data_IF_626605962096
#
_entry.id   IF_626605962096
#
_cell.length_a   1.000
_cell.length_b   1.000
_cell.length_c   1.000
_cell.angle_alpha   90.00
_cell.angle_beta   90.00
_cell.angle_gamma   90.00
#
_symmetry.space_group_name_H-M   'P 1'
#
loop_
_entity.id
_entity.type
_entity.pdbx_description
1 polymer ?
#
# COMPACT_ATOMS: atom_id res chain seq x y z
N UNK A 1 8.52 -23.79 -5.77
CA UNK A 1 7.99 -24.57 -6.89
C UNK A 1 8.67 -24.77 -7.71
N UNK A 2 8.24 -25.66 -8.74
CA UNK A 2 8.76 -25.81 -10.01
C UNK A 2 8.80 -23.89 -11.01
N UNK A 3 10.00 -23.77 -11.10
CA UNK A 3 10.48 -22.19 -12.84
C UNK A 3 9.46 -23.07 -13.42
N UNK A 4 8.19 -21.65 -13.99
CA UNK A 4 7.79 -21.80 -15.25
C UNK A 4 8.39 -21.71 -16.59
N UNK A 5 8.90 -22.87 -16.88
CA UNK A 5 9.29 -22.54 -18.43
C UNK A 5 9.28 -22.05 -19.74
N UNK A 6 7.77 -20.96 -19.71
CA UNK A 6 7.17 -20.21 -20.82
C UNK A 6 7.14 -18.98 -19.71
N UNK A 7 8.43 -18.42 -19.93
CA UNK A 7 8.00 -16.34 -19.22
C UNK A 7 6.81 -15.30 -20.09
N UNK A 8 7.16 -16.12 -21.48
CA UNK A 8 6.27 -15.10 -22.05
C UNK A 8 4.61 -15.48 -21.70
N UNK A 9 4.40 -16.59 -21.47
CA UNK A 9 3.03 -17.42 -20.47
C UNK A 9 2.41 -17.03 -19.52
N UNK A 10 3.46 -16.81 -19.08
CA UNK A 10 3.69 -16.17 -17.05
C UNK A 10 3.33 -14.89 -17.09
N UNK A 11 4.20 -13.98 -18.04
CA UNK A 11 4.13 -12.18 -17.93
C UNK A 11 2.73 -11.98 -18.80
N UNK A 12 2.29 -12.71 -19.53
CA UNK A 12 1.21 -12.53 -20.24
C UNK A 12 -0.33 -13.02 -18.93
N UNK A 13 -0.27 -13.95 -18.31
CA UNK A 13 -1.11 -14.27 -16.91
C UNK A 13 -1.18 -13.06 -16.29
N UNK A 14 0.23 -13.14 -16.02
CA UNK A 14 0.54 -11.85 -14.87
C UNK A 14 -0.15 -10.52 -15.29
N UNK A 15 0.10 -9.81 -16.41
CA UNK A 15 -0.43 -8.58 -16.99
C UNK A 15 -2.19 -8.98 -17.25
N UNK A 16 -2.63 -10.13 -17.52
CA UNK A 16 -3.88 -10.25 -18.10
C UNK A 16 -4.60 -10.03 -16.35
N UNK A 17 -3.92 -10.36 -15.09
CA UNK A 17 -4.63 -10.07 -13.87
C UNK A 17 -4.50 -8.18 -13.40
N UNK A 18 -3.30 -7.83 -14.09
CA UNK A 18 -3.09 -6.43 -13.43
C UNK A 18 -3.93 -4.98 -14.26
N UNK A 19 -4.16 -5.40 -15.53
CA UNK A 19 -4.75 -4.44 -16.71
C UNK A 19 -6.89 -5.14 -16.35
N UNK A 20 -6.91 -5.91 -15.46
CA UNK A 20 -8.15 -6.65 -15.36
C UNK A 20 -9.03 -6.75 -16.76
N UNK A 21 -8.01 -7.31 -17.90
CA UNK A 21 -8.65 -8.41 -19.06
C UNK A 21 -9.06 -9.30 -18.81
N UNK A 22 -8.20 -10.41 -17.68
CA UNK A 22 -8.74 -11.63 -17.42
C UNK A 22 -8.12 -12.45 -18.40
N UNK A 23 -7.83 -13.87 -18.39
CA UNK A 23 -7.08 -14.82 -19.34
C UNK A 23 -7.53 -14.54 -20.49
N UNK A 24 -9.35 -15.36 -20.42
CA UNK A 24 -10.14 -15.26 -22.16
C UNK A 24 -9.47 -13.81 -22.86
N UNK A 25 -10.06 -12.84 -22.47
CA UNK A 25 -9.54 -12.14 -23.37
C UNK A 25 -8.11 -11.62 -23.51
N UNK A 26 -7.39 -12.02 -23.17
CA UNK A 26 -5.49 -12.41 -22.71
C UNK A 26 -5.56 -13.23 -23.68
N UNK A 27 -6.44 -14.11 -24.22
CA UNK A 27 -5.42 -15.05 -25.10
C UNK A 27 -5.95 -14.88 -26.41
N UNK A 28 -7.40 -13.98 -26.62
CA UNK A 28 -7.51 -13.56 -28.08
C UNK A 28 -6.81 -12.38 -28.15
N UNK A 29 -6.50 -11.37 -27.50
CA UNK A 29 -5.66 -10.45 -27.60
C UNK A 29 -3.93 -10.53 -27.72
N UNK A 30 -3.31 -11.86 -28.06
CA UNK A 30 -2.31 -12.19 -27.75
C UNK A 30 -1.96 -13.38 -28.83
N UNK A 31 -1.20 -12.94 -29.75
CA UNK A 31 -1.58 -14.44 -31.15
C UNK A 31 -0.68 -15.59 -30.23
N UNK A 32 -0.78 -16.29 -30.34
CA UNK A 32 -0.27 -17.91 -30.58
C UNK A 32 -0.71 -18.48 -28.87
N UNK A 33 -1.23 -17.40 -27.78
CA UNK A 33 -2.10 -18.09 -26.79
C UNK A 33 -2.99 -18.36 -26.87
N UNK A 34 -3.06 -19.63 -25.78
CA UNK A 34 -5.09 -20.07 -25.71
C UNK A 34 -5.27 -19.86 -24.21
N UNK A 35 -6.52 -19.45 -24.11
CA UNK A 35 -6.99 -19.92 -22.86
C UNK A 35 -6.95 -21.30 -21.77
N UNK A 36 -6.52 -22.61 -22.44
CA UNK A 36 -6.13 -23.69 -21.62
C UNK A 36 -4.67 -23.87 -21.42
N UNK A 37 -3.66 -22.84 -22.16
CA UNK A 37 -2.35 -22.53 -21.83
C UNK A 37 -2.18 -21.87 -20.50
N UNK A 38 -3.15 -20.40 -20.40
CA UNK A 38 -2.99 -19.68 -19.43
C UNK A 38 -3.30 -20.11 -18.22
N UNK A 39 -4.26 -20.85 -18.47
CA UNK A 39 -4.84 -20.82 -17.06
C UNK A 39 -4.62 -22.69 -16.49
N UNK A 40 -3.65 -23.22 -17.37
CA UNK A 40 -2.87 -24.41 -16.60
C UNK A 40 -1.53 -23.44 -16.07
N UNK A 41 -1.35 -22.53 -16.81
CA UNK A 41 0.07 -22.04 -16.11
C UNK A 41 -0.47 -20.99 -14.86
N UNK A 42 -1.52 -20.26 -14.35
CA UNK A 42 -1.84 -19.48 -13.35
C UNK A 42 -2.23 -20.84 -12.13
N UNK A 43 -2.57 -22.05 -12.81
CA UNK A 43 -3.18 -22.85 -11.50
C UNK A 43 -1.62 -23.28 -10.86
N UNK A 44 -0.73 -23.49 -11.46
CA UNK A 44 0.86 -24.25 -11.42
C UNK A 44 1.38 -23.05 -11.03
N UNK A 45 1.62 -21.84 -11.32
CA UNK A 45 2.79 -20.92 -10.95
C UNK A 45 2.50 -19.87 -10.28
N UNK A 46 0.84 -19.19 -9.98
CA UNK A 46 0.89 -17.51 -9.93
C UNK A 46 0.29 -18.04 -8.34
N UNK A 47 0.38 -17.98 -7.29
CA UNK A 47 -0.14 -17.86 -6.17
C UNK A 47 -0.15 -16.54 -5.60
N UNK A 48 -0.59 -16.10 -4.33
CA UNK A 48 -0.23 -15.16 -3.05
C UNK A 48 1.22 -15.49 -2.58
N UNK A 49 1.97 -16.14 -2.71
CA UNK A 49 2.86 -16.43 -1.68
C UNK A 49 4.15 -15.76 -3.23
N UNK A 50 3.77 -16.59 -4.49
CA UNK A 50 4.87 -15.93 -5.61
C UNK A 50 4.43 -14.57 -6.10
N UNK A 51 3.35 -14.23 -6.22
CA UNK A 51 3.00 -12.88 -6.38
C UNK A 51 3.76 -12.17 -5.12
N UNK A 52 3.97 -12.46 -3.83
CA UNK A 52 4.45 -11.85 -2.78
C UNK A 52 6.07 -11.72 -2.98
N UNK A 53 6.53 -12.92 -2.85
CA UNK A 53 8.13 -13.20 -3.32
C UNK A 53 8.51 -12.37 -4.83
N UNK A 54 7.60 -12.45 -6.11
CA UNK A 54 7.97 -11.34 -6.97
C UNK A 54 8.33 -9.61 -6.85
N UNK A 55 7.03 -9.26 -6.16
CA UNK A 55 7.19 -8.18 -5.86
C UNK A 55 8.05 -7.65 -4.40
N UNK A 56 8.41 -8.44 -3.70
CA UNK A 56 10.04 -8.11 -2.85
C UNK A 56 10.67 -7.96 -3.52
N UNK A 57 11.28 -9.01 -4.52
CA UNK A 57 12.53 -8.86 -5.51
C UNK A 57 12.45 -7.75 -5.92
N UNK A 58 11.24 -6.99 -6.68
CA UNK A 58 11.04 -5.50 -7.49
C UNK A 58 11.10 -4.23 -6.50
N UNK A 59 10.44 -4.62 -4.97
CA UNK A 59 10.73 -3.35 -3.63
C UNK A 59 12.11 -3.14 -3.23
N UNK A 60 12.84 -4.63 -3.39
CA UNK A 60 14.13 -4.66 -3.27
C UNK A 60 15.02 -4.15 -3.80
N UNK A 61 15.08 -3.94 -5.27
CA UNK A 61 15.54 -3.54 -6.01
C UNK A 61 15.39 -2.16 -6.36
N UNK A 62 14.10 -1.37 -6.08
CA UNK A 62 13.89 -0.10 -5.82
C UNK A 62 14.32 0.21 -4.86
N UNK A 63 14.67 -0.05 -4.00
CA UNK A 63 15.04 0.16 -2.62
C UNK A 63 16.74 0.44 -2.43
N UNK A 64 17.07 -0.07 -3.17
CA UNK A 64 18.48 -0.40 -3.29
C UNK A 64 19.26 0.46 -4.40
N UNK A 65 18.14 0.80 -5.24
CA UNK A 65 18.40 2.08 -6.35
C UNK A 65 18.94 3.02 -5.90
N UNK A 66 20.10 4.00 -6.18
CA UNK A 66 21.17 4.67 -5.92
C UNK A 66 20.10 6.20 -6.33
N UNK A 67 19.52 5.95 -7.18
CA UNK A 67 18.55 7.03 -7.71
C UNK A 67 17.43 7.04 -6.64
N UNK A 68 16.46 6.33 -6.20
CA UNK A 68 15.43 6.15 -5.29
C UNK A 68 15.83 7.15 -4.22
N UNK A 69 16.98 7.39 -3.75
CA UNK A 69 17.57 7.81 -2.31
C UNK A 69 16.88 9.41 -2.18
N UNK A 70 17.03 9.87 -3.30
CA UNK A 70 16.27 11.09 -3.77
C UNK A 70 15.05 11.57 -3.15
N UNK A 71 14.25 10.05 -3.00
CA UNK A 71 12.27 10.61 -2.83
C UNK A 71 12.67 10.10 -1.03
N UNK A 72 13.85 9.00 -0.24
CA UNK A 72 13.63 8.72 0.91
C UNK A 72 14.19 7.77 0.76
N UNK A 73 14.86 6.97 2.10
CA UNK A 73 15.51 6.37 2.68
C UNK A 73 14.95 4.77 2.85
N UNK A 74 13.55 4.84 2.32
CA UNK A 74 12.64 3.50 2.90
C UNK A 74 12.39 3.36 4.51
N UNK A 75 12.80 4.17 4.73
CA UNK A 75 11.78 4.09 5.90
C UNK A 75 10.63 4.20 6.48
N UNK A 76 10.13 5.42 5.49
CA UNK A 76 8.83 5.78 5.80
C UNK A 76 7.91 5.64 4.75
N UNK A 77 6.61 5.33 4.98
CA UNK A 77 5.79 4.75 3.92
C UNK A 77 4.36 4.92 4.50
N UNK A 78 3.51 4.95 3.32
CA UNK A 78 2.05 5.13 3.87
C UNK A 78 1.33 4.20 3.21
N UNK A 79 -0.08 4.50 3.65
CA UNK A 79 -1.28 3.21 3.07
C UNK A 79 -2.42 4.08 2.82
N UNK A 80 -3.36 3.59 1.37
CA UNK A 80 -4.67 3.93 1.43
C UNK A 80 -5.63 2.56 0.69
N UNK A 81 -6.88 3.04 1.00
CA UNK A 81 -7.77 2.16 0.24
C UNK A 81 -8.06 2.56 -0.94
N UNK A 82 -7.95 1.77 -2.04
CA UNK A 82 -8.45 2.11 -3.66
C UNK A 82 -9.98 1.33 -3.79
N UNK A 83 -11.07 2.62 -3.86
CA UNK A 83 -12.16 1.75 -4.56
C UNK A 83 -12.01 1.17 -6.03
N UNK A 84 -12.50 -0.22 -6.30
CA UNK A 84 -12.58 -0.26 -7.48
C UNK A 84 -14.09 -0.76 -7.88
N UNK A 85 -15.11 -0.40 -8.65
CA UNK A 85 -17.04 -0.58 -8.64
C UNK A 85 -16.81 -2.25 -8.98
N UNK A 86 -17.84 -2.91 -8.41
CA UNK A 86 -17.95 -4.05 -8.77
C UNK A 86 -18.83 -4.26 -9.66
N UNK A 87 -18.63 -4.65 -10.50
CA UNK A 87 -19.94 -4.94 -11.52
C UNK A 87 -20.45 -6.19 -12.13
N UNK A 88 -21.48 -6.62 -12.93
CA UNK A 88 -21.96 -7.48 -13.60
C UNK A 88 -21.82 -8.80 -12.42
N UNK A 89 -21.38 -9.91 -12.82
CA UNK A 89 -21.42 -11.23 -11.87
C UNK A 89 -20.77 -11.00 -10.59
N UNK A 90 -19.89 -10.09 -10.48
CA UNK A 90 -19.41 -9.81 -9.00
C UNK A 90 -20.07 -8.57 -8.68
N UNK A 91 -21.27 -7.76 -8.56
CA UNK A 91 -21.95 -6.73 -8.05
C UNK A 91 -22.53 -7.65 -6.63
N UNK A 92 -22.97 -8.73 -7.22
CA UNK A 92 -23.69 -9.90 -6.16
C UNK A 92 -22.98 -9.84 -4.52
N UNK A 93 -21.69 -9.88 -5.12
CA UNK A 93 -20.84 -10.18 -3.86
C UNK A 93 -20.23 -8.45 -3.23
N UNK A 94 -20.15 -7.47 -4.34
CA UNK A 94 -20.02 -6.18 -3.78
C UNK A 94 -20.56 -5.68 -2.88
N UNK A 95 -19.37 -4.51 -1.80
CA UNK A 95 -20.61 -4.03 -0.64
C UNK A 95 -20.58 -2.90 -0.73
N UNK A 96 -21.54 -1.30 -0.10
CA UNK A 96 -21.84 -0.63 -0.65
C UNK A 96 -20.79 0.13 1.03
N UNK A 97 -19.75 0.70 0.47
CA UNK A 97 -19.28 1.62 1.51
C UNK A 97 -19.91 3.49 1.32
N UNK A 98 -20.39 3.96 2.00
CA UNK A 98 -21.15 5.71 1.87
C UNK A 98 -20.18 6.44 2.46
N UNK A 99 -18.50 6.58 2.52
CA UNK A 99 -17.79 6.96 2.60
C UNK A 99 -16.97 7.11 0.87
N UNK A 100 -17.45 5.92 0.14
CA UNK A 100 -16.86 5.88 -1.15
C UNK A 100 -17.92 5.73 -2.31
N UNK A 101 -19.38 6.12 -2.27
CA UNK A 101 -20.14 5.95 -2.90
C UNK A 101 -21.32 5.14 -2.32
N UNK A 102 -22.62 4.96 -3.32
CA UNK A 102 -23.74 4.01 -3.50
C UNK A 102 -23.51 2.82 -3.98
N UNK A 103 -22.64 2.61 -4.68
CA UNK A 103 -22.32 1.74 -5.65
C UNK A 103 -21.90 0.29 -5.00
N UNK A 104 -21.85 -0.81 -5.05
CA UNK A 104 -21.14 -2.34 -4.66
C UNK A 104 -19.78 -1.97 -5.11
N UNK A 105 -18.91 -2.26 -4.24
CA UNK A 105 -17.70 -1.92 -4.66
C UNK A 105 -16.28 -2.76 -3.39
N UNK A 106 -15.39 -2.77 -4.59
CA UNK A 106 -13.79 -3.42 -3.50
C UNK A 106 -12.96 -2.40 -3.25
N UNK A 107 -12.39 -2.53 -2.11
CA UNK A 107 -11.20 -1.77 -1.88
C UNK A 107 -9.92 -2.99 -2.05
N UNK A 108 -9.27 -1.78 -2.40
CA UNK A 108 -7.77 -2.47 -2.54
C UNK A 108 -6.42 -1.63 -1.59
N UNK A 109 -6.86 -2.26 -0.29
CA UNK A 109 -5.42 -1.54 0.48
C UNK A 109 -3.98 -2.05 0.52
N UNK A 110 -3.36 -1.01 -0.34
CA UNK A 110 -2.31 -0.38 -0.70
C UNK A 110 -1.15 0.33 0.29
N UNK A 111 -0.16 -0.34 0.43
CA UNK A 111 1.19 0.12 1.34
C UNK A 111 2.18 1.05 0.32
N UNK A 112 2.95 1.38 0.11
CA UNK A 112 3.99 2.41 -0.74
C UNK A 112 4.79 3.05 0.57
N UNK A 113 6.12 2.97 -0.06
CA UNK A 113 7.37 3.20 0.68
C UNK A 113 7.49 5.09 0.21
N UNK A 114 7.69 5.32 1.10
CA UNK A 114 8.73 7.14 0.19
C UNK A 114 9.58 6.87 -0.90
N UNK A 115 9.85 5.86 -0.94
CA UNK A 115 11.04 5.45 -2.73
C UNK A 115 9.67 5.24 -3.69
N UNK A 116 8.42 5.54 -3.76
CA UNK A 116 7.29 5.22 -4.25
C UNK A 116 7.09 3.69 -5.08
N UNK A 117 7.54 2.79 -4.04
CA UNK A 117 7.39 0.79 -4.12
C UNK A 117 6.17 0.63 -3.43
N UNK A 118 5.65 0.51 -4.15
CA UNK A 118 4.16 -0.75 -3.76
C UNK A 118 4.46 -1.90 -3.12
N UNK A 119 5.14 -1.95 -1.67
CA UNK A 119 5.17 -3.49 -0.97
C UNK A 119 4.49 -4.44 -0.43
N UNK A 120 3.13 -3.60 -0.21
CA UNK A 120 1.89 -5.05 0.06
C UNK A 120 0.62 -4.03 -0.48
N UNK A 121 -0.25 -5.04 -0.86
CA UNK A 121 -1.47 -5.11 -1.06
C UNK A 121 -2.47 -6.30 -0.43
N UNK A 122 -3.67 -5.43 0.26
CA UNK A 122 -4.51 -6.39 0.04
C UNK A 122 -6.22 -5.98 -0.33
N UNK A 123 -6.89 -7.14 -0.59
CA UNK A 123 -8.29 -6.94 -0.75
C UNK A 123 -9.03 -7.08 0.53
N UNK A 124 -9.83 -6.26 0.69
CA UNK A 124 -10.71 -5.66 1.92
C UNK A 124 -12.45 -5.79 1.59
N UNK A 125 -12.98 -6.24 2.16
CA UNK A 125 -14.34 -6.12 2.27
C UNK A 125 -14.62 -4.70 2.37
N UNK A 126 -15.72 -3.93 1.65
CA UNK A 126 -16.37 -3.07 2.35
C UNK A 126 -17.21 -3.38 3.59
N UNK A 127 -17.05 -2.26 4.49
CA UNK A 127 -17.40 -2.40 5.81
C UNK A 127 -16.81 -2.85 6.85
N UNK A 128 -15.63 -3.19 6.37
CA UNK A 128 -14.59 -3.34 7.75
C UNK A 128 -13.64 -2.26 7.71
N UNK A 129 -13.08 -1.85 8.58
CA UNK A 129 -12.11 -0.55 8.56
C UNK A 129 -10.97 -0.63 8.21
N UNK A 130 -10.67 0.39 7.27
CA UNK A 130 -9.19 0.08 6.47
C UNK A 130 -8.51 0.30 7.09
N UNK A 131 -8.41 0.78 8.75
CA UNK A 131 -7.25 1.16 9.59
C UNK A 131 -6.92 -0.38 9.98
N UNK A 132 -7.85 -1.42 10.16
CA UNK A 132 -7.73 -2.72 10.66
C UNK A 132 -6.26 -3.17 9.67
N UNK A 133 -5.87 -2.93 8.43
CA UNK A 133 -5.27 -3.63 7.54
C UNK A 133 -3.92 -3.09 7.55
N UNK A 134 -3.53 -1.98 8.09
CA UNK A 134 -2.49 -1.15 8.39
C UNK A 134 -1.89 -1.82 8.36
N UNK A 135 -1.41 -2.71 9.86
CA UNK A 135 -0.27 -3.40 10.41
C UNK A 135 -0.11 -5.16 10.10
N UNK A 136 -0.94 -5.14 9.27
CA UNK A 136 -0.93 -6.18 8.30
C UNK A 136 0.00 -6.19 7.58
N UNK A 137 -0.16 -4.99 6.44
CA UNK A 137 0.92 -4.60 5.76
C UNK A 137 1.91 -4.20 5.88
N UNK A 138 2.56 -3.61 7.09
CA UNK A 138 3.19 -3.37 7.86
C UNK A 138 4.40 -4.45 8.26
N UNK A 139 3.90 -5.58 8.57
CA UNK A 139 4.51 -7.17 9.15
C UNK A 139 4.88 -8.03 8.45
N UNK A 140 3.73 -8.25 7.70
CA UNK A 140 3.50 -9.61 6.81
C UNK A 140 3.75 -9.26 5.27
N UNK A 141 5.36 -8.65 4.76
CA UNK A 141 5.39 -8.09 3.77
C UNK A 141 6.90 -9.10 3.50
N UNK A 142 7.53 -9.09 2.45
CA UNK A 142 8.67 -9.95 1.86
C UNK A 142 10.02 -8.96 1.97
N UNK A 143 9.71 -8.03 1.11
CA UNK A 143 10.34 -6.72 1.33
C UNK A 143 11.69 -6.86 2.10
N UNK A 144 12.70 -6.22 1.94
CA UNK A 144 13.61 -6.07 3.07
C UNK A 144 13.33 -4.58 3.82
N UNK A 145 12.80 -3.69 3.04
CA UNK A 145 12.08 -2.46 3.65
C UNK A 145 11.78 -2.65 5.09
N UNK A 146 12.56 -1.62 6.14
CA UNK A 146 12.00 -1.44 7.55
C UNK A 146 11.79 -0.78 7.61
N UNK A 147 10.03 -0.46 7.76
CA UNK A 147 9.75 0.79 8.12
C UNK A 147 9.47 1.09 9.46
N UNK A 148 10.05 2.90 9.59
CA UNK A 148 10.09 2.96 11.04
C UNK A 148 8.52 4.36 11.18
N UNK A 149 7.85 4.22 10.43
CA UNK A 149 7.30 5.86 10.32
C UNK A 149 5.82 5.41 8.86
N UNK A 150 4.82 5.50 9.40
CA UNK A 150 3.55 5.29 8.91
C UNK A 150 2.53 6.20 8.77
N UNK A 151 2.13 6.84 7.24
CA UNK A 151 1.32 7.42 7.03
C UNK A 151 0.24 7.09 6.51
N UNK A 152 -0.98 7.61 7.36
CA UNK A 152 -2.72 7.25 6.53
C UNK A 152 -3.52 8.59 6.93
N UNK A 153 -4.82 8.10 6.29
CA UNK A 153 -5.76 8.74 6.59
C UNK A 153 -6.76 8.78 7.73
N UNK A 154 -6.99 9.84 8.12
CA UNK A 154 -7.75 9.77 9.52
C UNK A 154 -9.13 9.01 9.62
N UNK A 155 -9.40 8.77 8.71
CA UNK A 155 -11.33 7.88 8.48
C UNK A 155 -11.11 6.44 8.98
N UNK A 156 -11.21 6.36 10.02
CA UNK A 156 -11.38 5.13 11.02
C UNK A 156 -10.62 4.15 11.83
N UNK A 157 -9.15 5.26 12.28
CA UNK A 157 -8.81 5.19 13.26
C UNK A 157 -8.92 4.50 14.68
N UNK A 158 -8.58 3.66 15.27
CA UNK A 158 -9.29 3.30 16.79
C UNK A 158 -7.94 3.40 17.90
N UNK A 159 -7.64 3.82 18.89
CA UNK A 159 -6.82 3.66 19.96
C UNK A 159 -6.00 2.72 20.12
N UNK A 160 -7.11 1.45 19.76
CA UNK A 160 -6.69 -0.01 20.00
C UNK A 160 -4.97 0.37 18.67
N UNK A 161 -4.91 0.50 17.49
CA UNK A 161 -4.40 0.91 16.46
C UNK A 161 -3.08 1.81 16.62
N UNK A 162 -3.17 2.60 17.55
CA UNK A 162 -2.26 3.26 17.94
C UNK A 162 -1.25 2.42 18.90
N UNK A 163 -2.09 1.88 19.66
CA UNK A 163 -1.48 0.92 20.75
C UNK A 163 -0.32 -0.08 20.64
N UNK A 164 -0.86 -0.45 19.17
CA UNK A 164 -0.52 -1.81 18.33
C UNK A 164 0.65 -0.91 17.75
N UNK A 165 0.87 -0.08 16.93
CA UNK A 165 1.44 0.50 16.26
C UNK A 165 3.03 0.86 16.60
N UNK A 166 2.66 1.56 18.41
CA UNK A 166 3.88 1.54 19.76
C UNK A 166 4.48 0.61 19.68
N UNK A 167 3.77 -0.34 20.30
CA UNK A 167 3.83 -1.98 21.05
C UNK A 167 5.22 -2.57 19.51
N UNK A 168 4.42 -2.41 19.10
CA UNK A 168 5.49 -3.05 17.27
C UNK A 168 6.32 -2.33 17.08
N UNK A 169 6.71 -1.24 17.53
CA UNK A 169 8.01 -0.31 17.14
C UNK A 169 7.72 0.91 15.84
N UNK A 170 6.34 1.01 15.40
CA UNK A 170 6.15 1.74 14.70
C UNK A 170 5.63 3.18 14.72
N UNK A 171 6.34 4.34 14.46
CA UNK A 171 5.56 5.51 14.24
C UNK A 171 4.14 5.57 13.33
N UNK A 172 3.22 5.76 14.32
CA UNK A 172 2.04 6.32 13.93
C UNK A 172 1.54 7.65 13.50
N UNK A 173 1.54 7.91 12.08
CA UNK A 173 1.58 9.53 11.56
C UNK A 173 0.14 9.95 10.70
N UNK A 174 -0.98 9.49 11.40
CA UNK A 174 -2.43 9.61 10.25
C UNK A 174 -2.58 11.31 10.14
N UNK A 175 -3.01 11.80 9.04
CA UNK A 175 -2.93 13.02 8.64
C UNK A 175 -4.54 12.85 9.66
N UNK A 176 -4.30 14.38 10.40
CA UNK A 176 -5.66 15.16 11.07
C UNK A 176 -6.28 15.90 10.36
N UNK A 177 -7.71 16.22 9.54
CA UNK A 177 -8.02 16.63 9.18
C UNK A 177 -9.19 17.93 10.40
N UNK A 178 -9.65 17.52 11.31
CA UNK A 178 -10.69 18.36 12.05
C UNK A 178 -9.51 17.83 13.72
N UNK A 179 -8.98 18.92 13.79
CA UNK A 179 -8.29 19.17 15.07
C UNK A 179 -9.44 19.70 16.17
N UNK A 180 -10.48 20.34 15.65
CA UNK A 180 -11.73 20.81 17.28
C UNK A 180 -12.27 19.28 17.42
N UNK A 181 -12.59 18.23 16.96
CA UNK A 181 -13.42 17.53 17.52
C UNK A 181 -12.17 16.28 18.21
N UNK A 182 -10.68 16.50 17.93
CA UNK A 182 -9.90 15.82 19.02
C UNK A 182 -9.49 16.07 19.87
N UNK A 183 -9.89 14.45 20.83
CA UNK A 183 -9.80 15.03 22.36
C UNK A 183 -8.83 14.10 22.87
N UNK A 184 -7.88 15.10 23.85
CA UNK A 184 -6.68 14.54 23.97
C UNK A 184 -7.39 14.15 25.41
N UNK A 185 -5.96 12.49 26.18
CA UNK A 185 -6.30 11.87 27.68
C UNK A 185 -5.22 12.38 28.10
N UNK A 186 -6.13 12.74 29.77
CA UNK A 186 -4.19 12.98 31.01
C UNK A 186 -4.25 12.26 31.78
N UNK A 187 -3.28 12.00 32.74
CA UNK A 187 -3.14 10.82 33.72
C UNK A 187 -3.85 11.70 35.40
N UNK A 188 -3.70 12.81 35.25
CA UNK A 188 -4.11 13.51 36.14
C UNK A 188 -5.76 14.30 36.08
N UNK A 189 -5.95 14.64 36.91
CA UNK A 189 -7.63 15.52 36.49
C UNK A 189 -7.64 16.72 35.94
N UNK A 190 -8.56 16.89 35.06
CA UNK A 190 -8.71 18.03 34.09
C UNK A 190 -8.71 19.07 34.55
N UNK A 191 -8.57 19.56 35.50
CA UNK A 191 -7.72 20.77 36.41
C UNK A 191 -6.27 21.32 36.32
N UNK A 192 -5.45 20.53 36.29
CA UNK A 192 -4.34 20.15 35.61
C UNK A 192 -4.28 21.19 34.67
N UNK A 193 -4.74 21.00 33.57
CA UNK A 193 -4.32 21.62 32.49
C UNK A 193 -5.51 22.41 32.30
N UNK A 194 -5.82 23.84 32.51
CA UNK A 194 -6.85 24.73 31.98
C UNK A 194 -6.67 25.22 30.81
N UNK A 195 -5.80 25.41 29.99
CA UNK A 195 -5.78 25.92 28.81
C UNK A 195 -6.09 24.80 27.82
N UNK A 196 -5.97 23.09 28.13
CA UNK A 196 -6.52 22.50 26.87
C UNK A 196 -7.84 21.82 27.38
N UNK A 197 -8.26 22.11 28.50
CA UNK A 197 -9.61 21.95 29.23
C UNK A 197 -10.38 21.45 28.26
N UNK A 198 -10.68 22.52 26.85
CA UNK A 198 -11.84 22.06 25.91
C UNK A 198 -11.62 20.92 24.75
N UNK A 199 -10.05 20.57 25.14
CA UNK A 199 -9.52 19.60 23.79
C UNK A 199 -9.31 18.21 24.97
N UNK A 200 -9.74 18.34 26.24
CA UNK A 200 -9.29 17.25 27.27
C UNK A 200 -10.55 16.18 27.00
N UNK A 201 -10.70 14.95 26.83
CA UNK A 201 -11.81 13.80 26.49
C UNK A 201 -11.77 13.68 27.97
N UNK A 202 -11.09 13.23 28.71
CA UNK A 202 -11.50 12.49 30.29
C UNK A 202 -9.53 11.91 30.61
N UNK A 203 -9.77 11.20 31.75
CA UNK A 203 -8.52 10.50 32.26
C UNK A 203 -8.39 9.67 31.62
N UNK A 204 -7.01 9.38 31.91
CA UNK A 204 -6.65 7.83 31.57
C UNK A 204 -6.51 6.55 32.94
N UNK A 205 -7.08 5.31 32.39
CA UNK A 205 -6.91 4.01 33.99
C UNK A 205 -5.76 3.52 33.55
N UNK A 206 -4.62 4.10 34.43
CA UNK A 206 -3.30 3.63 34.46
C UNK A 206 -3.37 2.38 35.14
N UNK A 207 -4.45 2.07 36.10
CA UNK A 207 -4.32 1.18 36.82
C UNK A 207 -4.72 -0.32 35.98
N UNK A 208 -5.59 0.35 35.23
CA UNK A 208 -6.25 -1.20 34.50
C UNK A 208 -5.41 -1.52 33.15
N UNK A 209 -4.54 -0.53 32.72
CA UNK A 209 -3.21 -0.90 32.39
C UNK A 209 -2.07 -1.99 32.74
N UNK A 210 -1.71 -0.99 34.06
CA UNK A 210 -0.68 -2.41 34.64
C UNK A 210 -0.98 -3.48 35.00
N UNK A 211 -2.23 -3.36 35.09
CA UNK A 211 -3.60 -4.77 35.62
C UNK A 211 -3.41 -6.29 34.45
N UNK A 212 -3.07 -5.34 33.20
CA UNK A 212 -2.96 -6.35 32.07
C UNK A 212 -1.72 -5.98 31.20
N UNK A 213 -1.14 -5.67 31.91
CA UNK A 213 0.68 -5.55 30.94
C UNK A 213 0.57 -6.57 30.51
N UNK A 214 0.86 -8.15 30.80
CA UNK A 214 1.40 -9.22 30.37
C UNK A 214 0.20 -9.55 29.22
N UNK A 215 -0.92 -9.45 29.17
CA UNK A 215 -2.06 -9.68 28.39
C UNK A 215 -1.49 -9.08 26.87
N UNK A 216 -1.33 -7.72 27.24
CA UNK A 216 -0.97 -6.71 26.39
C UNK A 216 0.28 -7.13 25.60
N UNK A 217 1.59 -7.15 26.58
CA UNK A 217 2.62 -8.29 25.85
C UNK A 217 2.55 -9.36 24.89
N UNK A 218 1.39 -10.21 25.68
CA UNK A 218 1.49 -11.40 25.21
C UNK A 218 0.87 -11.58 23.58
N UNK A 219 -0.36 -10.44 23.77
CA UNK A 219 -1.33 -9.99 22.22
C UNK A 219 0.38 -9.36 21.27
N UNK A 220 0.99 -8.28 21.50
CA UNK A 220 1.70 -7.74 20.96
C UNK A 220 2.95 -9.07 20.17
N UNK A 221 3.49 -9.55 21.43
CA UNK A 221 4.42 -10.63 20.85
C UNK A 221 3.48 -11.50 19.61
N UNK A 222 2.49 -12.20 19.92
CA UNK A 222 1.47 -12.94 19.09
C UNK A 222 1.57 -12.79 17.90
N UNK A 223 1.10 -11.21 17.51
CA UNK A 223 1.04 -10.62 16.63
C UNK A 223 2.66 -10.80 15.54
N UNK A 224 3.47 -9.84 16.22
CA UNK A 224 5.16 -10.20 15.74
C UNK A 224 5.70 -11.15 15.56
N UNK A 225 5.45 -12.23 15.81
CA UNK A 225 5.12 -13.75 15.26
C UNK A 225 4.66 -14.41 14.51
N UNK A 226 3.82 -13.45 13.94
CA UNK A 226 3.12 -13.96 13.15
C UNK A 226 2.02 -15.37 13.40
N UNK A 227 1.87 -15.36 14.58
CA UNK A 227 0.97 -16.81 15.17
C UNK A 227 -0.48 -15.97 14.67
N UNK A 228 -1.17 -14.87 15.07
CA UNK A 228 -1.96 -14.20 14.78
C UNK A 228 -2.15 -13.29 13.99
N UNK A 229 -2.84 -12.75 12.77
CA UNK A 229 -2.64 -11.32 11.80
C UNK A 229 -3.06 -9.62 13.06
N UNK A 230 -2.97 -8.79 12.92
CA UNK A 230 -2.79 -8.17 13.43
C UNK A 230 -4.83 -7.78 13.17
N UNK A 231 -4.92 -7.76 12.15
CA UNK A 231 -6.46 -7.31 11.56
C UNK A 231 -7.45 -8.15 12.35
N UNK A 232 -7.02 -10.01 12.41
CA UNK A 232 -7.96 -10.68 12.77
C UNK A 232 -8.25 -10.30 14.47
N UNK A 233 -6.81 -9.85 15.35
CA UNK A 233 -7.07 -9.34 16.60
C UNK A 233 -8.16 -8.16 16.73
N UNK A 234 -7.38 -7.20 16.00
CA UNK A 234 -8.30 -5.65 16.49
C UNK A 234 -10.02 -6.10 15.62
N UNK A 235 -10.16 -6.79 14.63
CA UNK A 235 -11.54 -7.26 14.65
C UNK A 235 -12.14 -7.71 16.04
N UNK A 236 -11.56 -8.79 16.56
CA UNK A 236 -12.45 -9.15 17.60
C UNK A 236 -12.06 -8.87 19.23
N UNK A 237 -11.05 -7.26 19.17
CA UNK A 237 -11.20 -6.72 20.21
C UNK A 237 -12.07 -5.46 20.14
N UNK A 238 -12.31 -5.10 19.29
CA UNK A 238 -13.61 -4.64 18.10
C UNK A 238 -14.76 -5.28 18.20
N UNK A 239 -15.34 -6.21 18.23
CA UNK A 239 -16.72 -6.55 18.57
C UNK A 239 -17.24 -6.28 20.08
N UNK A 240 -16.10 -6.86 21.21
CA UNK A 240 -16.51 -6.82 22.30
C UNK A 240 -16.40 -5.96 23.38
N UNK A 241 -15.61 -4.35 22.83
CA UNK A 241 -14.90 -3.51 23.32
C UNK A 241 -15.06 -2.97 24.91
N UNK A 242 -16.31 -2.98 25.39
CA UNK A 242 -16.88 -2.56 26.87
C UNK A 242 -16.48 -4.07 27.94
N UNK A 243 -16.37 -5.39 27.51
CA UNK A 243 -16.51 -6.56 28.20
C UNK A 243 -15.27 -7.32 28.23
N UNK A 244 -14.67 -7.15 27.44
CA UNK A 244 -13.30 -7.84 27.30
C UNK A 244 -11.78 -6.97 28.02
N UNK A 245 -11.64 -7.08 29.38
CA UNK A 245 -10.20 -6.39 30.09
C UNK A 245 -8.98 -6.09 29.22
N UNK A 246 -8.73 -6.74 28.56
CA UNK A 246 -7.57 -6.24 27.90
C UNK A 246 -7.97 -5.22 26.65
N UNK A 247 -9.48 -5.25 25.64
CA UNK A 247 -9.73 -4.58 24.99
C UNK A 247 -9.52 -2.95 25.28
N UNK A 248 -10.26 -2.74 26.88
CA UNK A 248 -10.31 -2.16 27.43
C UNK A 248 -8.73 -1.46 27.92
N UNK A 249 -7.80 -2.08 28.00
CA UNK A 249 -6.63 -1.91 28.34
C UNK A 249 -5.40 -1.52 27.16
N UNK A 250 -5.90 -1.90 25.94
CA UNK A 250 -4.98 -1.48 25.14
C UNK A 250 -5.76 -0.28 24.57
N UNK A 251 -6.88 0.02 24.70
CA UNK A 251 -7.93 1.51 24.49
C UNK A 251 -6.89 2.50 25.21
N UNK A 252 -6.72 2.48 26.10
CA UNK A 252 -6.21 3.24 27.54
C UNK A 252 -4.62 3.32 26.86
N UNK A 253 -4.03 2.65 26.33
CA UNK A 253 -2.68 2.68 25.84
C UNK A 253 -2.67 3.13 24.53
N UNK A 254 -3.88 2.88 23.77
CA UNK A 254 -3.80 3.78 22.49
C UNK A 254 -4.11 5.26 23.00
N UNK A 255 -5.18 5.69 24.18
CA UNK A 255 -5.33 7.23 24.13
C UNK A 255 -3.54 7.82 24.54
N UNK A 256 -3.44 7.21 25.26
CA UNK A 256 -1.73 7.58 25.65
C UNK A 256 -0.68 8.04 23.90
N UNK A 257 -0.55 7.53 23.35
CA UNK A 257 0.10 7.63 21.80
C UNK A 257 -0.62 8.06 21.38
N UNK A 258 -2.02 8.48 21.13
CA UNK A 258 -2.57 9.43 20.16
C UNK A 258 -2.97 10.37 20.87
N UNK A 259 -2.65 11.01 22.35
CA UNK A 259 -2.48 12.27 22.65
C UNK A 259 -0.98 12.19 22.47
N UNK A 260 -0.21 11.93 23.09
CA UNK A 260 1.46 12.18 22.05
C UNK A 260 1.21 12.79 20.38
N UNK A 261 1.18 11.96 20.25
CA UNK A 261 0.63 12.41 18.40
C UNK A 261 0.15 13.55 18.28
N UNK A 262 -0.81 13.91 18.84
CA UNK A 262 -2.08 14.89 18.46
C UNK A 262 -0.90 16.29 18.81
N UNK A 263 -0.33 16.39 19.99
CA UNK A 263 0.69 17.09 20.69
C UNK A 263 1.69 17.60 19.45
N UNK A 264 2.35 16.45 19.49
CA UNK A 264 3.45 16.71 18.29
C UNK A 264 2.93 17.09 17.01
N UNK A 265 1.78 16.64 16.77
CA UNK A 265 0.75 17.08 15.26
C UNK A 265 0.00 18.80 15.54
N UNK A 266 0.01 19.00 16.64
CA UNK A 266 0.16 20.32 16.87
C UNK A 266 1.21 21.72 16.89
N UNK A 267 1.93 20.60 17.43
CA UNK A 267 3.26 21.71 17.37
C UNK A 267 4.59 21.67 16.03
N UNK A 268 4.24 20.21 15.29
CA UNK A 268 5.39 20.57 14.58
C UNK A 268 4.91 20.69 13.16
N UNK A 269 4.95 21.70 12.47
CA UNK A 269 4.77 22.01 11.06
C UNK A 269 5.68 20.92 10.31
N UNK A 270 7.02 20.69 10.48
CA UNK A 270 7.55 19.38 9.24
C UNK A 270 7.04 18.03 9.54
N UNK A 271 6.07 17.85 10.81
CA UNK A 271 5.53 16.69 10.56
C UNK A 271 4.01 16.75 9.27
N UNK A 272 3.23 18.03 9.53
CA UNK A 272 2.24 17.70 9.35
C UNK A 272 3.05 17.79 7.44
N UNK A 273 3.65 18.44 7.37
CA UNK A 273 4.23 18.54 5.83
C UNK A 273 4.71 17.31 5.27
N UNK A 274 5.77 16.43 6.00
CA UNK A 274 6.08 14.85 5.70
C UNK A 274 4.80 14.29 5.59
N UNK A 275 4.04 14.13 6.11
CA UNK A 275 2.92 13.40 6.67
C UNK A 275 2.15 13.85 5.17
N UNK A 276 1.47 14.74 4.71
CA UNK A 276 1.15 15.49 3.22
C UNK A 276 1.92 14.68 2.06
N UNK A 277 2.95 15.03 1.84
CA UNK A 277 4.09 14.73 1.31
C UNK A 277 4.13 12.83 0.85
N UNK A 278 3.92 12.22 2.07
CA UNK A 278 3.87 10.50 1.83
C UNK A 278 2.61 10.22 1.51
N UNK A 279 1.50 10.89 1.96
CA UNK A 279 -0.16 11.07 1.31
C UNK A 279 -0.31 11.16 0.28
N UNK A 280 0.59 12.12 -0.16
CA UNK A 280 0.47 12.53 -1.89
C UNK A 280 1.12 11.59 -3.11
N UNK A 281 1.96 10.79 -2.33
CA UNK A 281 2.87 9.50 -2.90
C UNK A 281 1.85 8.72 -3.80
N UNK A 282 0.89 8.33 -2.42
CA UNK A 282 -0.33 7.35 -2.17
C UNK A 282 -1.51 7.18 -3.36
N UNK A 283 -1.95 8.61 -3.28
CA UNK A 283 -2.58 9.22 -4.33
C UNK A 283 -2.32 9.31 -5.38
N UNK A 284 -1.22 9.83 -5.95
CA UNK A 284 -0.39 9.94 -7.23
C UNK A 284 -0.18 8.13 -7.84
N UNK A 285 0.10 7.08 -6.91
CA UNK A 285 0.35 6.01 -7.27
C UNK A 285 -1.37 5.14 -7.79
N UNK A 286 -2.50 5.86 -6.90
CA UNK A 286 -3.64 5.13 -7.34
C UNK A 286 -3.99 6.21 -8.61
N UNK A 287 -3.55 6.70 -9.09
CA UNK A 287 -3.74 7.29 -10.03
C UNK A 287 -3.25 6.42 -11.44
N UNK A 288 -1.94 5.75 -11.40
CA UNK A 288 -1.06 5.36 -12.08
C UNK A 288 -2.23 3.85 -11.95
N UNK A 289 -2.24 3.34 -10.96
CA UNK A 289 -3.25 1.78 -10.65
C UNK A 289 -4.53 1.95 -11.28
N UNK A 290 -4.83 3.09 -11.15
CA UNK A 290 -6.60 3.43 -12.65
C UNK A 290 -5.88 3.29 -13.67
N UNK A 291 -4.97 4.20 -13.96
CA UNK A 291 -4.59 3.91 -16.11
C UNK A 291 -4.19 2.36 -16.23
N UNK A 292 -3.34 1.25 -15.36
CA UNK A 292 -2.99 0.30 -15.13
C UNK A 292 -4.26 -0.88 -15.62
N UNK A 293 -5.45 -0.55 -14.31
CA UNK A 293 -6.31 -1.60 -14.38
C UNK A 293 -7.27 -0.71 -15.15
N UNK A 294 -7.34 -0.11 -16.44
CA UNK A 294 -8.48 0.30 -17.06
C UNK A 294 -9.57 -0.55 -17.88
N UNK A 295 -9.44 -1.93 -18.20
CA UNK A 295 -10.14 -2.89 -18.77
C UNK A 295 -11.44 -3.27 -17.79
N UNK A 296 -12.79 -3.22 -18.71
CA UNK A 296 -13.79 -3.38 -17.98
C UNK A 296 -14.36 -2.27 -17.58
N UNK A 297 -14.09 -1.54 -17.81
CA UNK A 297 -14.04 0.06 -17.37
C UNK A 297 -13.99 0.19 -15.81
N UNK A 298 -12.87 -0.77 -15.37
CA UNK A 298 -11.94 -0.68 -14.09
C UNK A 298 -12.97 -1.33 -13.21
N UNK A 299 -13.68 -2.00 -13.28
CA UNK A 299 -14.80 -2.95 -12.56
C UNK A 299 -14.11 -4.31 -12.25
N UNK A 300 -13.93 -4.71 -10.95
CA UNK A 300 -13.91 -6.21 -11.00
C UNK A 300 -15.60 -6.68 -10.59
N UNK A 301 -15.48 -7.49 -11.56
CA UNK A 301 -16.63 -8.62 -12.05
C UNK A 301 -16.51 -10.02 -11.59
N UNK A 302 -15.04 -10.38 -11.13
CA UNK A 302 -14.84 -11.52 -10.33
C UNK A 302 -15.72 -11.76 -9.05
N UNK A 303 -16.67 -13.31 -9.26
CA UNK A 303 -17.01 -13.60 -7.98
C UNK A 303 -15.73 -14.42 -6.65
N UNK A 304 -15.24 -14.86 -7.25
CA UNK A 304 -14.71 -15.20 -6.01
C UNK A 304 -13.60 -14.46 -5.58
N UNK A 305 -12.98 -14.59 -3.69
CA UNK A 305 -12.20 -13.54 -3.46
C UNK A 305 -10.89 -13.94 -3.70
N UNK A 306 -10.21 -14.89 -4.15
CA UNK A 306 -9.17 -15.35 -4.82
C UNK A 306 -8.52 -14.61 -5.63
N UNK A 307 -9.62 -14.70 -6.99
CA UNK A 307 -9.85 -14.18 -8.19
C UNK A 307 -9.50 -12.34 -7.92
N UNK A 308 -9.95 -12.38 -6.95
CA UNK A 308 -9.82 -10.16 -7.01
C UNK A 308 -8.65 -10.50 -5.92
N UNK A 309 -8.19 -11.11 -5.39
CA UNK A 309 -6.55 -11.29 -4.67
C UNK A 309 -5.67 -11.70 -5.70
N UNK A 310 -5.94 -11.94 -7.19
CA UNK A 310 -4.78 -11.85 -7.72
C UNK A 310 -4.80 -11.17 -8.87
N UNK A 311 -6.18 -10.20 -8.88
CA UNK A 311 -6.30 -8.97 -10.35
C UNK A 311 -5.34 -7.69 -9.01
N UNK A 312 -5.36 -7.77 -7.58
CA UNK A 312 -5.13 -6.81 -6.55
C UNK A 312 -3.76 -6.66 -6.79
N UNK A 313 -2.96 -8.32 -6.34
CA UNK A 313 -1.47 -8.43 -6.75
C UNK A 313 -0.68 -8.32 -7.93
N UNK A 314 -1.98 -8.79 -8.73
CA UNK A 314 -1.17 -8.62 -10.22
C UNK A 314 -1.09 -6.90 -10.68
N UNK A 315 -2.08 -6.38 -10.48
CA UNK A 315 -1.80 -4.99 -10.38
C UNK A 315 -0.73 -3.96 -9.69
N UNK A 316 -0.87 -4.59 -8.50
CA UNK A 316 0.53 -4.42 -7.42
C UNK A 316 1.83 -4.39 -8.00
N UNK A 317 2.09 -5.67 -8.41
CA UNK A 317 3.43 -5.90 -9.16
C UNK A 317 3.58 -5.24 -10.70
N UNK A 318 2.49 -5.21 -11.71
CA UNK A 318 2.87 -4.45 -12.86
C UNK A 318 3.26 -2.81 -12.01
N UNK A 319 2.36 -2.62 -10.98
CA UNK A 319 3.11 -0.86 -10.64
C UNK A 319 3.97 -0.69 -10.05
N UNK A 320 4.69 -1.93 -9.43
CA UNK A 320 5.99 -1.70 -8.89
C UNK A 320 6.86 -1.86 -9.98
N UNK A 321 6.56 -2.97 -10.95
CA UNK A 321 7.35 -2.97 -12.19
C UNK A 321 7.41 -1.45 -13.19
N UNK A 322 6.10 -0.78 -13.39
CA UNK A 322 6.74 0.59 -13.77
C UNK A 322 7.03 1.88 -13.36
N UNK A 323 7.03 1.98 -11.39
CA UNK A 323 8.07 2.47 -10.65
C UNK A 323 9.44 2.50 -11.20
N UNK A 324 9.86 0.65 -10.95
CA UNK A 324 11.49 0.25 -10.87
C UNK A 324 11.91 0.97 -12.18
N UNK A 325 11.19 0.57 -13.41
CA UNK A 325 11.19 0.95 -14.42
C UNK A 325 11.79 2.34 -14.91
N UNK A 326 11.10 3.20 -14.46
CA UNK A 326 10.82 4.67 -14.31
C UNK A 326 11.95 5.10 -13.67
N UNK A 327 12.56 4.56 -12.60
CA UNK A 327 13.53 4.64 -11.29
C UNK A 327 14.62 4.57 -12.21
N UNK A 328 14.73 3.77 -13.07
CA UNK A 328 15.72 3.42 -13.84
C UNK A 328 16.45 4.08 -15.19
N UNK A 329 15.24 4.77 -16.07
CA UNK A 329 15.56 5.72 -16.99
C UNK A 329 15.53 7.13 -16.52
N UNK A 330 14.99 7.40 -15.42
CA UNK A 330 15.04 8.41 -14.87
C UNK A 330 17.00 9.34 -14.76
N UNK A 331 17.46 7.39 -13.86
CA UNK A 331 18.77 7.69 -13.56
C UNK A 331 19.88 7.88 -15.09
N UNK A 332 18.86 7.54 -15.61
CA UNK A 332 19.75 7.30 -17.23
C UNK A 332 19.69 8.46 -17.94
N UNK A 333 18.36 9.03 -17.88
CA UNK A 333 17.87 10.20 -18.18
C UNK A 333 18.89 11.72 -17.54
N UNK A 334 19.01 11.93 -16.59
CA UNK A 334 19.65 12.12 -16.06
C UNK A 334 21.45 12.41 -16.22
N UNK A 335 21.75 11.20 -15.67
CA UNK A 335 23.56 11.01 -16.75
C UNK A 335 23.18 11.53 -17.86
N UNK A 336 22.17 10.85 -19.12
CA UNK A 336 22.44 11.49 -20.49
C UNK A 336 22.67 13.12 -20.26
N UNK A 337 21.57 13.35 -19.91
CA UNK A 337 21.64 15.38 -19.83
C UNK A 337 23.27 16.04 -19.71
N UNK A 338 23.60 15.62 -18.65
CA UNK A 338 24.73 15.64 -17.97
C UNK A 338 26.04 15.58 -18.92
N UNK A 339 25.70 14.49 -19.48
CA UNK A 339 26.86 13.69 -20.51
C UNK A 339 26.98 14.69 -21.34
N UNK A 340 25.70 15.32 -21.84
CA UNK A 340 25.13 16.20 -23.21
C UNK A 340 25.63 17.48 -22.82
N UNK A 341 26.55 17.63 -21.70
CA UNK A 341 26.86 18.96 -21.04
C UNK A 341 25.55 19.94 -20.67
N UNK A 342 24.97 19.20 -20.63
CA UNK A 342 23.46 19.85 -19.68
C UNK A 342 23.21 19.74 -18.07
N UNK A 343 23.63 20.87 -17.38
CA UNK A 343 23.46 21.02 -15.71
C UNK A 343 22.19 20.50 -15.61
N UNK A 344 22.62 19.63 -14.42
CA UNK A 344 21.04 19.04 -13.68
C UNK A 344 21.56 19.35 -12.01
N UNK A 345 20.35 19.80 -11.70
CA UNK A 345 20.43 20.46 -10.42
C UNK A 345 19.94 18.99 -9.31
N UNK A 346 21.26 18.41 -8.64
CA UNK A 346 20.66 17.82 -7.84
C UNK A 346 19.55 17.85 -6.92
N UNK A 347 19.40 19.11 -5.69
CA UNK A 347 18.24 19.47 -5.39
C UNK A 347 16.76 19.05 -5.75
N UNK A 348 17.04 19.08 -7.35
CA UNK A 348 15.35 19.25 -8.16
C UNK A 348 14.89 17.81 -8.22
N UNK A 349 16.14 16.65 -8.21
CA UNK A 349 15.63 15.12 -8.25
C UNK A 349 14.31 14.73 -7.36
N UNK A 350 14.89 15.23 -6.20
CA UNK A 350 13.58 15.13 -5.50
C UNK A 350 11.82 15.19 -5.49
N UNK A 351 12.09 16.25 -6.89
CA UNK A 351 10.87 16.69 -7.32
C UNK A 351 10.23 15.41 -8.28
N UNK A 352 11.19 15.05 -8.96
CA UNK A 352 10.69 13.96 -10.32
C UNK A 352 9.99 12.78 -9.62
N UNK A 353 8.84 12.31 -10.54
CA UNK A 353 8.41 11.63 -10.00
C UNK A 353 8.41 10.18 -10.63
N UNK A 354 8.59 8.63 -10.01
CA UNK A 354 8.17 7.57 -11.45
C UNK A 354 7.27 6.88 -11.31
N UNK A 355 6.44 7.62 -11.56
CA UNK A 355 4.93 7.38 -11.83
C UNK A 355 4.19 7.95 -12.83
N UNK A 356 5.00 8.03 -13.77
CA UNK A 356 4.68 8.48 -14.95
C UNK A 356 4.62 7.41 -15.77
N UNK A 357 3.08 7.36 -16.28
CA UNK A 357 2.79 6.60 -17.86
C UNK A 357 2.28 6.65 -19.04
N UNK A 358 2.50 7.79 -19.35
CA UNK A 358 2.35 8.58 -20.67
C UNK A 358 3.21 7.84 -21.86
N UNK A 359 4.62 7.17 -21.45
CA UNK A 359 5.55 6.68 -22.37
C UNK A 359 5.17 5.52 -22.57
N UNK A 360 4.37 4.39 -21.74
CA UNK A 360 3.89 3.28 -21.46
C UNK A 360 2.31 2.70 -22.71
N UNK A 361 2.48 2.02 -23.34
CA UNK A 361 1.25 1.36 -24.03
C UNK A 361 0.65 0.63 -23.57
N UNK A 362 -0.45 1.08 -22.64
CA UNK A 362 -0.97 -0.22 -21.87
C UNK A 362 -2.41 -0.51 -22.55
N UNK A 363 -2.48 -0.13 -24.28
CA UNK A 363 -3.65 -0.68 -24.83
C UNK A 363 -3.12 -1.31 -26.37
N UNK A 364 -3.85 -1.86 -26.93
CA UNK A 364 -3.77 -2.61 -28.13
C UNK A 364 -3.64 -4.20 -27.76
N UNK A 365 -2.62 -4.88 -29.18
CA UNK A 365 -2.61 -5.98 -28.88
C UNK A 365 -1.14 -6.44 -28.27
N UNK A 366 -1.39 -7.52 -27.55
CA UNK A 366 -0.33 -7.87 -26.60
C UNK A 366 0.89 -9.02 -27.46
N UNK A 367 1.78 -8.59 -28.12
CA UNK A 367 2.72 -8.85 -28.89
C UNK A 367 4.17 -8.94 -28.11
N UNK A 368 4.78 -9.96 -27.87
CA UNK A 368 5.79 -10.61 -27.18
C UNK A 368 6.87 -10.40 -28.30
N UNK A 369 7.60 -9.66 -28.74
CA UNK A 369 8.43 -9.61 -30.21
C UNK A 369 9.49 -10.21 -29.75
N UNK A 370 10.15 -11.36 -29.97
CA UNK A 370 11.32 -11.86 -29.52
C UNK A 370 12.73 -11.23 -30.01
N UNK A 371 12.35 -10.66 -31.00
CA UNK A 371 13.29 -10.11 -31.94
C UNK A 371 14.08 -8.64 -31.63
N UNK A 372 13.48 -8.19 -30.17
CA UNK A 372 14.00 -7.44 -29.45
C UNK A 372 14.07 -7.62 -28.07
N UNK A 373 15.36 -8.61 -28.30
CA UNK A 373 15.37 -8.98 -26.43
C UNK A 373 16.46 -8.21 -26.37
N UNK A 374 17.18 -7.29 -25.42
CA UNK A 374 18.06 -6.57 -25.31
C UNK A 374 18.81 -7.59 -24.81
N UNK A 375 20.21 -7.43 -24.69
CA UNK A 375 21.10 -8.41 -24.54
C UNK A 375 21.01 -7.90 -22.65
N UNK A 376 21.47 -9.00 -22.16
CA UNK A 376 21.80 -8.87 -20.69
C UNK A 376 22.44 -7.61 -20.11
N UNK A 377 21.28 -6.77 -19.10
CA UNK A 377 22.48 -5.38 -18.86
C UNK A 377 22.16 -4.30 -19.64
N UNK A 378 21.68 -4.68 -20.77
CA UNK A 378 21.42 -3.56 -21.69
C UNK A 378 20.38 -2.62 -21.54
N UNK A 379 20.44 -1.28 -21.87
CA UNK A 379 18.85 -0.78 -22.07
C UNK A 379 17.97 -0.16 -23.30
N UNK A 380 16.96 0.27 -23.21
CA UNK A 380 16.42 0.90 -24.50
C UNK A 380 17.18 2.11 -24.82
N UNK A 381 17.19 2.51 -25.73
CA UNK A 381 17.97 4.29 -26.49
C UNK A 381 17.21 5.04 -25.62
N UNK A 382 17.27 6.48 -25.02
CA UNK A 382 16.62 7.20 -24.33
C UNK A 382 15.90 8.02 -25.90
N UNK A 383 15.34 8.36 -25.99
CA UNK A 383 14.39 8.97 -26.58
C UNK A 383 15.30 10.49 -26.94
N UNK A 384 15.35 10.64 -27.98
CA UNK A 384 16.35 12.25 -28.09
C UNK A 384 15.20 13.27 -28.28
N UNK A 385 15.14 14.76 -28.05
CA UNK A 385 14.44 15.75 -27.80
C UNK A 385 14.58 15.51 -29.16
N UNK A 386 13.43 15.59 -30.05
CA UNK A 386 13.31 16.26 -31.56
C UNK A 386 13.31 15.17 -32.44
N UNK A 387 13.28 13.42 -32.05
CA UNK A 387 12.94 12.49 -33.21
C UNK A 387 11.31 12.25 -32.99
N UNK A 388 10.16 12.07 -33.57
CA UNK A 388 9.26 11.60 -33.45
C UNK A 388 8.99 9.80 -32.67
#
# INVERSE_FOLDING_TARGET
>A
GAEAKDRTLLLSAILGDAINLGLTKMAESSPGLTYAKLSWLQAWHIRDETYSAALAELVNHQYRHAFAAHWGDGTTSSSDGQRFRAGGRGESTGHVNPKYGSEPGRLFYTHISDQYAPFSTRVVNVGVRDSTYVLDGLLYHESDLRIEEHYTDTAGFTDHVFALMHLLGFRFAPRIRDLGETKLYVPQGVQAYPTLRPLIGGTLNIKHVRAHWDDILRLASSIKQGTVTASLMLRKLGSYPRQNGLAVALRELGRIERTLFILDWLQSVELRRRVHAGLNKGEARNSLARAVFFNRLGEIRDRSFEQQRYRASGLNLVTAAIVLWNTVYLERATQGLVEAGKPVDGELLQFLSPLGWEHINLTGDYVWRQSRRLEDGKFRPLRMPGKP
#
